data_IF_277410979337
#
_entry.id   IF_277410979337
#
_cell.length_a   1.000
_cell.length_b   1.000
_cell.length_c   1.000
_cell.angle_alpha   90.00
_cell.angle_beta   90.00
_cell.angle_gamma   90.00
#
_symmetry.space_group_name_H-M   'P 1'
#
loop_
_entity.id
_entity.type
_entity.pdbx_description
1 polymer ?
#
# COMPACT_ATOMS: atom_id res chain seq x y z
N UNK A 1 18.83 -17.17 -9.75
CA UNK A 1 19.58 -18.11 -9.56
C UNK A 1 18.57 -19.30 -9.10
N UNK A 2 18.73 -20.62 -9.53
CA UNK A 2 17.91 -21.95 -9.37
C UNK A 2 17.97 -22.15 -8.32
N UNK A 3 17.98 -22.58 -6.82
CA UNK A 3 17.61 -22.99 -6.01
C UNK A 3 18.29 -24.40 -6.35
N UNK A 4 19.57 -25.32 -6.13
CA UNK A 4 19.62 -26.77 -6.29
C UNK A 4 19.67 -26.94 -4.64
N UNK A 5 18.23 -27.15 -4.42
CA UNK A 5 17.94 -28.20 -2.99
C UNK A 5 18.26 -29.74 -3.45
N UNK A 6 19.18 -30.14 -2.43
CA UNK A 6 19.53 -32.03 -2.71
C UNK A 6 18.47 -32.59 -2.43
N UNK A 7 18.11 -33.34 -3.77
CA UNK A 7 17.04 -33.71 -3.32
C UNK A 7 16.57 -35.00 -2.46
N UNK A 8 16.09 -34.66 -1.67
CA UNK A 8 15.74 -35.72 -0.67
C UNK A 8 14.70 -36.54 -0.85
N UNK A 9 15.10 -37.38 -1.82
CA UNK A 9 14.44 -39.03 -2.02
C UNK A 9 13.34 -39.82 -0.98
N UNK A 10 12.24 -39.58 -0.47
CA UNK A 10 11.76 -40.33 0.26
C UNK A 10 10.91 -39.92 1.25
N UNK A 11 9.64 -39.28 1.21
CA UNK A 11 8.87 -38.62 2.18
C UNK A 11 7.28 -39.15 1.74
N UNK A 12 7.18 -40.31 1.83
CA UNK A 12 5.61 -40.20 1.21
C UNK A 12 4.47 -39.89 2.67
N UNK A 13 3.13 -39.10 2.28
CA UNK A 13 2.45 -38.71 3.72
C UNK A 13 2.49 -37.00 3.62
N UNK A 14 1.89 -36.50 4.88
CA UNK A 14 1.52 -35.24 5.16
C UNK A 14 2.84 -34.30 4.88
N UNK A 15 3.96 -34.79 4.87
CA UNK A 15 5.18 -34.25 5.08
C UNK A 15 5.90 -33.44 3.62
N UNK A 16 5.47 -34.81 2.75
CA UNK A 16 5.21 -33.80 1.03
C UNK A 16 4.15 -33.03 0.82
N UNK A 17 2.93 -33.26 1.39
CA UNK A 17 2.03 -32.06 0.95
C UNK A 17 2.35 -31.10 1.76
N UNK A 18 3.22 -30.99 2.96
CA UNK A 18 3.29 -29.68 3.50
C UNK A 18 4.65 -28.83 2.81
N UNK A 19 5.56 -29.93 2.19
CA UNK A 19 6.58 -29.21 1.10
C UNK A 19 5.83 -28.36 0.20
N UNK A 20 5.01 -29.21 -0.57
CA UNK A 20 4.26 -28.91 -1.38
C UNK A 20 3.28 -27.54 -1.54
N UNK A 21 2.84 -27.73 -0.07
CA UNK A 21 2.59 -26.13 0.29
C UNK A 21 3.44 -25.31 0.53
N UNK A 22 4.50 -25.13 1.07
CA UNK A 22 5.48 -24.31 1.23
C UNK A 22 5.98 -23.98 -0.26
N UNK A 23 6.53 -24.77 -0.88
CA UNK A 23 6.79 -24.08 -2.52
C UNK A 23 6.00 -23.46 -3.40
N UNK A 24 4.71 -23.97 -3.08
CA UNK A 24 3.62 -22.69 -3.74
C UNK A 24 3.21 -21.32 -2.77
N UNK A 25 3.93 -21.37 -1.76
CA UNK A 25 4.03 -20.05 -0.90
C UNK A 25 5.14 -19.25 -1.33
N UNK A 26 6.32 -19.67 -2.02
CA UNK A 26 7.37 -18.79 -1.27
C UNK A 26 8.18 -18.70 -3.10
N UNK A 27 7.86 -20.24 -3.94
CA UNK A 27 8.37 -20.25 -5.20
C UNK A 27 7.22 -19.47 -6.16
N UNK A 28 7.79 -19.54 -7.26
CA UNK A 28 6.72 -19.48 -8.38
C UNK A 28 5.85 -20.19 -8.53
N UNK A 29 4.50 -19.96 -9.10
CA UNK A 29 3.17 -20.87 -8.77
C UNK A 29 2.57 -21.06 -10.39
N UNK A 30 2.22 -19.73 -10.73
CA UNK A 30 1.47 -19.28 -11.69
C UNK A 30 1.37 -17.80 -11.80
N UNK A 31 0.95 -17.22 -13.43
CA UNK A 31 1.33 -16.05 -13.57
C UNK A 31 -0.03 -15.36 -13.29
N UNK A 32 0.07 -14.15 -12.39
CA UNK A 32 -0.83 -13.04 -11.86
C UNK A 32 -1.06 -12.19 -13.61
N UNK A 33 -2.67 -12.24 -13.95
CA UNK A 33 -2.95 -11.94 -15.10
C UNK A 33 -3.47 -10.41 -14.54
N UNK A 34 -3.61 -9.12 -15.03
CA UNK A 34 -4.05 -8.21 -14.81
C UNK A 34 -5.48 -8.14 -15.73
N UNK A 35 -6.47 -8.22 -14.66
CA UNK A 35 -7.90 -8.11 -14.86
C UNK A 35 -8.71 -9.44 -15.54
N UNK A 36 -7.20 -10.84 -15.23
CA UNK A 36 -7.96 -11.81 -14.43
C UNK A 36 -8.76 -12.12 -13.36
N UNK A 37 -9.33 -13.13 -13.22
CA UNK A 37 -9.93 -13.57 -12.32
C UNK A 37 -9.70 -13.35 -11.18
N UNK A 38 -8.36 -14.05 -10.57
CA UNK A 38 -8.04 -13.23 -9.09
C UNK A 38 -7.91 -11.49 -8.88
N UNK A 39 -7.80 -11.02 -9.98
CA UNK A 39 -7.58 -9.47 -10.32
C UNK A 39 -9.00 -8.82 -9.53
N UNK A 40 -9.94 -9.25 -10.38
CA UNK A 40 -10.95 -9.24 -10.21
C UNK A 40 -11.32 -9.24 -8.78
N UNK A 41 -11.02 -10.14 -8.05
CA UNK A 41 -12.04 -11.03 -7.06
C UNK A 41 -11.33 -10.41 -6.00
N UNK A 42 -9.85 -9.38 -5.65
CA UNK A 42 -9.30 -9.00 -5.38
C UNK A 42 -9.87 -7.48 -5.05
N UNK A 43 -10.28 -6.63 -6.70
CA UNK A 43 -10.56 -5.49 -6.20
C UNK A 43 -12.18 -5.65 -5.92
N UNK A 44 -12.88 -6.77 -6.38
CA UNK A 44 -14.13 -6.75 -5.66
C UNK A 44 -14.16 -6.90 -4.02
N UNK A 45 -12.96 -7.42 -3.47
CA UNK A 45 -13.25 -7.94 -2.10
C UNK A 45 -12.90 -6.72 -1.37
N UNK A 46 -12.05 -5.74 -2.14
CA UNK A 46 -11.00 -4.48 -1.26
C UNK A 46 -12.63 -3.50 -1.35
N UNK A 47 -13.20 -3.42 -2.51
CA UNK A 47 -14.34 -2.56 -2.51
C UNK A 47 -15.23 -2.99 -1.42
N UNK A 48 -15.66 -4.63 -1.44
CA UNK A 48 -16.67 -4.44 -0.54
C UNK A 48 -16.13 -4.76 1.24
N UNK A 49 -14.97 -4.51 1.64
CA UNK A 49 -14.52 -3.99 2.80
C UNK A 49 -14.35 -2.74 2.79
N UNK A 50 -14.24 -1.96 1.61
CA UNK A 50 -13.98 -0.82 2.20
C UNK A 50 -15.07 0.15 2.19
N UNK A 51 -16.30 -0.74 1.94
CA UNK A 51 -18.19 -0.12 1.81
C UNK A 51 -18.66 -0.84 3.39
N UNK A 52 -18.19 -2.06 3.47
CA UNK A 52 -19.07 -3.02 4.78
C UNK A 52 -18.45 -2.38 6.27
N UNK A 53 -17.24 -2.44 5.87
CA UNK A 53 -16.60 -2.47 7.43
C UNK A 53 -16.70 -0.92 7.96
N UNK A 54 -16.79 -0.23 7.17
CA UNK A 54 -16.68 1.23 7.88
C UNK A 54 -18.84 1.40 8.20
N UNK A 55 -19.52 0.70 7.13
CA UNK A 55 -20.95 0.57 7.33
C UNK A 55 -21.09 -0.06 8.61
N UNK A 56 -20.65 -1.10 8.92
CA UNK A 56 -20.84 -2.14 10.23
C UNK A 56 -20.04 -1.02 11.20
N UNK A 57 -18.93 -0.79 11.32
CA UNK A 57 -18.15 0.08 12.56
C UNK A 57 -19.08 1.51 12.86
N UNK A 58 -19.63 1.29 11.91
CA UNK A 58 -20.62 3.35 12.47
C UNK A 58 -21.68 2.80 13.75
N UNK A 59 -22.05 1.51 13.69
CA UNK A 59 -22.99 1.15 14.82
C UNK A 59 -22.06 1.23 16.18
N UNK A 60 -20.56 0.75 16.32
CA UNK A 60 -19.65 0.69 17.39
C UNK A 60 -19.71 1.80 18.57
N UNK A 61 -19.52 1.47 19.33
CA UNK A 61 -18.87 2.47 20.50
C UNK A 61 -17.18 3.06 19.73
N UNK A 62 -17.68 4.33 20.23
CA UNK A 62 -16.06 5.55 19.64
C UNK A 62 -14.93 4.51 19.91
N UNK A 63 -14.75 3.88 21.18
CA UNK A 63 -13.93 2.53 21.68
C UNK A 63 -13.39 1.68 20.55
N UNK A 64 -14.41 0.42 20.29
CA UNK A 64 -14.69 0.23 19.69
C UNK A 64 -14.28 0.37 18.03
N UNK A 65 -14.38 1.49 17.10
CA UNK A 65 -14.13 2.24 16.17
C UNK A 65 -12.31 2.20 16.20
N UNK A 66 -12.51 2.45 17.35
CA UNK A 66 -10.54 3.26 17.58
C UNK A 66 -10.06 1.96 17.89
N UNK A 67 -9.82 0.70 18.04
CA UNK A 67 -9.87 -0.39 18.23
C UNK A 67 -9.50 -1.39 16.78
N UNK A 68 -10.87 -1.04 16.46
CA UNK A 68 -10.81 -1.69 15.20
C UNK A 68 -9.83 -1.05 13.70
N UNK A 69 -9.60 0.82 14.05
CA UNK A 69 -8.79 1.13 13.54
C UNK A 69 -7.08 0.40 13.87
N UNK A 70 -7.15 0.62 15.05
CA UNK A 70 -5.57 -0.15 15.65
C UNK A 70 -5.52 -1.43 14.99
N UNK A 71 -6.29 -2.35 15.23
CA UNK A 71 -5.86 -3.57 14.48
C UNK A 71 -6.10 -3.95 12.85
N UNK A 72 -7.05 -3.11 12.38
CA UNK A 72 -6.57 -3.02 10.94
C UNK A 72 -5.10 -2.22 10.89
N UNK A 73 -4.63 -1.59 11.27
CA UNK A 73 -2.80 -0.57 11.33
C UNK A 73 -1.94 -1.56 11.56
N UNK A 74 -2.37 -2.49 12.59
CA UNK A 74 -1.35 -3.68 12.77
C UNK A 74 -1.08 -4.60 12.42
N UNK A 75 -1.92 -5.25 11.47
CA UNK A 75 -2.24 -6.13 9.99
C UNK A 75 -1.95 -5.58 9.06
N UNK A 76 -1.77 -4.69 8.55
CA UNK A 76 -0.65 -3.65 8.11
C UNK A 76 0.72 -3.61 8.13
N UNK A 77 0.84 -3.17 9.42
CA UNK A 77 2.38 -2.65 9.91
C UNK A 77 2.79 -4.45 10.16
N UNK A 78 2.34 -5.07 10.40
CA UNK A 78 3.16 -6.34 10.75
C UNK A 78 3.15 -7.52 9.18
N UNK A 79 2.11 -7.03 8.20
CA UNK A 79 2.51 -7.76 7.04
C UNK A 79 4.05 -7.28 6.44
N UNK A 80 4.36 -5.97 6.74
CA UNK A 80 5.70 -5.51 6.43
C UNK A 80 6.58 -6.46 6.96
N UNK A 81 6.61 -6.24 8.16
CA UNK A 81 7.60 -6.81 9.32
C UNK A 81 8.13 -7.99 9.17
N UNK A 82 6.73 -8.95 8.96
CA UNK A 82 7.21 -10.02 8.59
C UNK A 82 7.56 -10.67 7.53
N UNK A 83 7.21 -9.76 6.45
CA UNK A 83 7.32 -9.70 4.80
C UNK A 83 9.16 -9.96 4.85
N UNK A 84 9.01 -8.51 5.25
CA UNK A 84 10.54 -8.21 5.48
C UNK A 84 11.91 -8.89 6.04
N UNK A 85 11.35 -9.32 7.28
CA UNK A 85 11.61 -11.02 8.72
C UNK A 85 12.29 -11.76 7.63
N UNK A 86 11.18 -12.42 7.00
CA UNK A 86 11.13 -13.61 6.28
C UNK A 86 12.43 -13.56 4.93
N UNK A 87 12.46 -12.24 3.93
CA UNK A 87 13.49 -11.95 3.51
C UNK A 87 14.66 -11.87 3.94
N UNK A 88 15.11 -11.18 4.91
CA UNK A 88 16.09 -11.33 6.05
C UNK A 88 16.69 -13.22 6.16
N UNK A 89 15.53 -13.65 6.75
CA UNK A 89 15.68 -15.19 7.42
C UNK A 89 16.14 -16.26 6.13
N UNK A 90 15.53 -15.94 4.76
CA UNK A 90 15.84 -16.67 4.14
C UNK A 90 17.47 -16.13 3.05
N UNK A 91 17.97 -14.80 3.59
CA UNK A 91 19.32 -14.44 3.02
C UNK A 91 18.92 -13.71 1.69
N UNK A 92 17.78 -13.36 0.88
CA UNK A 92 17.18 -12.82 0.23
C UNK A 92 17.06 -11.49 -0.13
N UNK A 93 17.02 -10.71 1.15
CA UNK A 93 17.29 -9.36 1.60
C UNK A 93 18.54 -8.39 0.93
N UNK A 94 17.98 -7.28 -0.13
CA UNK A 94 18.60 -6.33 -0.75
C UNK A 94 18.16 -5.12 -0.22
N UNK A 95 19.15 -4.78 0.31
CA UNK A 95 18.94 -2.98 0.99
C UNK A 95 18.77 -1.92 0.01
N UNK A 96 19.00 -2.65 -1.08
CA UNK A 96 18.49 -1.50 -2.25
C UNK A 96 17.47 -1.71 -2.82
N UNK A 97 16.90 -2.65 -2.39
CA UNK A 97 15.01 -2.66 -3.17
C UNK A 97 13.98 -3.39 -2.20
N UNK A 98 14.83 -3.75 -0.62
CA UNK A 98 13.66 -4.22 0.40
C UNK A 98 13.51 -3.66 1.19
N UNK A 99 14.09 -2.46 1.96
CA UNK A 99 13.68 -1.42 2.40
C UNK A 99 12.18 -0.92 2.47
N UNK A 100 11.30 -1.09 3.57
CA UNK A 100 10.25 -0.82 3.89
C UNK A 100 9.99 1.37 3.02
N UNK A 101 11.19 1.80 2.39
CA UNK A 101 10.69 3.20 1.59
C UNK A 101 9.88 3.83 0.80
N UNK A 102 9.19 2.33 0.07
CA UNK A 102 7.88 2.97 -0.58
C UNK A 102 7.13 3.38 0.16
N UNK A 103 6.38 4.08 -0.64
CA UNK A 103 5.10 5.18 0.25
C UNK A 103 3.87 4.35 0.98
N UNK A 104 3.97 3.19 0.13
CA UNK A 104 2.65 2.38 0.58
C UNK A 104 3.22 1.45 1.91
N UNK A 105 4.61 0.95 2.16
CA UNK A 105 4.80 0.24 2.78
C UNK A 105 5.76 0.90 4.11
N UNK A 106 6.04 2.60 3.98
CA UNK A 106 6.30 2.96 5.14
C UNK A 106 4.76 3.35 5.71
N UNK A 107 3.84 3.89 5.41
CA UNK A 107 2.83 4.05 5.54
C UNK A 107 2.12 3.10 6.33
N UNK A 108 2.27 1.97 6.05
CA UNK A 108 1.66 0.76 6.57
C UNK A 108 2.42 0.55 8.03
N UNK A 109 3.58 0.87 8.38
CA UNK A 109 4.46 0.20 8.88
C UNK A 109 4.50 1.93 10.63
N UNK A 110 3.89 3.23 9.68
CA UNK A 110 3.69 4.44 10.41
C UNK A 110 2.13 3.95 11.36
N UNK A 111 1.51 3.40 11.00
CA UNK A 111 0.17 3.37 11.28
C UNK A 111 -0.28 3.09 12.43
N UNK A 112 0.19 2.20 12.84
CA UNK A 112 -0.11 1.82 14.48
C UNK A 112 0.39 2.50 15.65
N UNK A 113 1.49 3.67 15.29
CA UNK A 113 2.10 4.93 15.33
C UNK A 113 0.90 5.76 16.03
N UNK A 114 0.37 6.20 14.52
CA UNK A 114 -0.02 7.22 14.04
C UNK A 114 -2.01 7.07 14.84
N UNK A 115 -2.34 5.83 15.10
CA UNK A 115 -3.47 5.48 15.95
C UNK A 115 -3.30 5.10 16.84
N UNK A 116 -2.30 5.63 17.67
CA UNK A 116 -2.23 5.17 18.75
C UNK A 116 -2.74 6.68 19.67
N UNK A 117 -3.03 7.91 18.84
CA UNK A 117 -3.42 9.40 18.66
C UNK A 117 -3.62 9.69 17.27
N UNK A 118 -5.17 9.09 16.81
CA UNK A 118 -5.69 9.73 15.97
C UNK A 118 -5.66 11.42 15.87
N UNK A 119 -5.28 11.54 14.76
CA UNK A 119 -5.32 13.36 14.42
C UNK A 119 -5.89 13.31 13.02
N UNK A 120 -6.60 14.48 12.59
CA UNK A 120 -7.31 14.79 11.39
C UNK A 120 -5.92 15.00 10.43
N UNK A 121 -5.29 15.91 11.04
CA UNK A 121 -4.28 16.64 9.91
C UNK A 121 -2.80 15.49 9.37
N UNK A 122 -2.63 14.60 9.90
CA UNK A 122 -1.92 12.83 9.77
C UNK A 122 -2.87 12.41 8.79
N UNK A 123 -4.13 12.02 9.45
CA UNK A 123 -4.87 11.39 8.26
C UNK A 123 -4.86 12.70 6.86
N UNK A 124 -5.42 13.47 7.26
CA UNK A 124 -5.33 14.22 5.91
C UNK A 124 -4.52 14.01 4.53
N UNK A 125 -2.84 13.93 5.26
CA UNK A 125 -1.74 13.55 5.01
C UNK A 125 -1.75 12.32 4.16
N UNK A 126 -2.15 11.08 4.87
CA UNK A 126 -1.95 10.06 4.28
C UNK A 126 -3.44 9.65 3.57
N UNK A 127 -4.38 10.10 3.82
CA UNK A 127 -5.19 9.90 2.91
C UNK A 127 -4.97 10.11 1.31
N UNK A 128 -4.56 11.21 0.87
CA UNK A 128 -3.83 11.41 -0.55
C UNK A 128 -2.57 11.04 -0.72
N UNK A 129 -1.52 10.32 -0.05
CA UNK A 129 -0.68 9.46 0.18
C UNK A 129 -1.05 7.77 -0.47
N UNK A 130 -2.03 7.45 0.82
CA UNK A 130 -2.02 6.19 0.34
C UNK A 130 -3.70 5.82 -0.48
N UNK A 131 -4.22 6.78 -0.90
CA UNK A 131 -5.43 6.23 -1.85
C UNK A 131 -4.65 6.63 -3.49
N UNK A 132 -3.85 7.78 -3.65
CA UNK A 132 -3.02 7.86 -4.95
C UNK A 132 -2.27 6.91 -5.12
N UNK A 133 -1.32 6.55 -4.32
CA UNK A 133 0.11 5.25 -4.63
C UNK A 133 -0.77 3.88 -4.63
N UNK A 134 -1.90 3.66 -3.91
CA UNK A 134 -2.55 2.27 -3.77
C UNK A 134 -3.49 2.26 -4.90
N UNK A 135 -4.15 3.04 -5.28
CA UNK A 135 -4.97 2.87 -6.41
C UNK A 135 -4.53 2.50 -7.51
N UNK A 136 -3.41 3.20 -7.80
CA UNK A 136 -2.66 2.89 -9.17
C UNK A 136 -2.16 1.62 -8.70
N UNK A 137 -1.62 1.04 -8.13
CA UNK A 137 -0.85 -0.33 -7.50
C UNK A 137 -2.15 -1.11 -8.03
N UNK A 138 -3.32 -1.18 -7.06
CA UNK A 138 -4.82 -2.37 -7.63
C UNK A 138 -4.88 -1.93 -8.84
N UNK A 139 -4.95 -1.22 -9.80
CA UNK A 139 -5.40 -0.95 -11.00
C UNK A 139 -4.28 -1.40 -11.89
N UNK A 140 -2.99 -1.53 -11.84
CA UNK A 140 -1.93 -1.76 -12.62
C UNK A 140 -1.07 -2.69 -11.52
N UNK A 141 -1.23 -4.16 -10.75
CA UNK A 141 -0.89 -3.59 -10.19
C UNK A 141 0.68 -4.73 -10.84
N UNK A 142 2.07 -4.69 -10.48
CA UNK A 142 3.16 -5.17 -10.67
C UNK A 142 3.61 -6.51 -9.91
N UNK A 143 2.79 -7.78 -10.24
CA UNK A 143 2.81 -8.72 -9.98
C UNK A 143 2.90 -10.26 -10.70
N UNK A 144 4.16 -10.82 -10.49
CA UNK A 144 4.40 -11.79 -11.34
C UNK A 144 3.28 -13.18 -10.83
N UNK A 145 3.06 -13.54 -9.40
CA UNK A 145 3.04 -14.45 -8.89
C UNK A 145 1.27 -14.56 -8.49
N UNK A 146 0.58 -15.62 -8.72
CA UNK A 146 -0.89 -15.47 -8.17
C UNK A 146 -1.23 -16.31 -6.81
N UNK A 147 -1.84 -16.52 -6.43
CA UNK A 147 -2.60 -16.85 -5.66
C UNK A 147 -2.22 -18.21 -5.12
N UNK A 148 -1.97 -18.82 -4.19
CA UNK A 148 -1.34 -18.53 -3.14
C UNK A 148 -0.20 -17.88 -2.20
N UNK A 149 0.63 -17.40 -3.35
CA UNK A 149 1.70 -16.50 -3.64
C UNK A 149 2.17 -15.69 -2.35
N UNK A 150 3.04 -15.78 -1.46
CA UNK A 150 3.34 -14.77 -0.11
C UNK A 150 3.32 -13.45 -0.59
N UNK A 151 4.19 -13.29 -1.93
CA UNK A 151 4.06 -12.09 -2.32
C UNK A 151 2.83 -11.34 -2.95
N UNK A 152 2.16 -12.26 -3.64
CA UNK A 152 0.18 -12.10 -3.85
C UNK A 152 -0.31 -11.78 -2.99
N UNK A 153 -0.07 -11.85 -1.74
CA UNK A 153 -0.90 -12.12 -0.01
C UNK A 153 -0.45 -10.92 0.53
N UNK A 154 1.17 -10.53 0.59
CA UNK A 154 1.60 -9.43 0.98
C UNK A 154 1.06 -8.11 0.08
N UNK A 155 0.95 -8.09 -1.15
CA UNK A 155 0.88 -6.71 -1.81
C UNK A 155 -0.68 -6.92 -1.91
N UNK A 156 -1.68 -7.56 -1.65
CA UNK A 156 -3.11 -7.06 -1.30
C UNK A 156 -3.08 -6.61 -0.22
N UNK A 157 -3.10 -7.48 0.87
CA UNK A 157 -3.38 -6.96 2.00
C UNK A 157 -3.03 -5.40 2.16
N UNK A 158 -1.42 -5.12 2.03
CA UNK A 158 -1.10 -4.00 1.89
C UNK A 158 -1.56 -3.03 0.70
N UNK A 159 -1.65 -3.26 -0.05
CA UNK A 159 -2.37 -2.38 -1.05
C UNK A 159 -3.93 -2.11 -1.15
N UNK A 160 -4.26 -3.37 -1.00
CA UNK A 160 -6.35 -2.93 -0.76
C UNK A 160 -6.42 -2.92 0.87
N UNK A 161 -5.63 -3.30 1.56
CA UNK A 161 -6.03 -2.93 2.97
C UNK A 161 -5.47 -1.83 3.31
N UNK A 162 -4.61 -0.84 3.02
CA UNK A 162 -4.25 0.83 2.99
C UNK A 162 -5.62 1.41 2.34
N UNK A 163 -6.27 1.33 1.18
CA UNK A 163 -7.48 1.25 1.00
C UNK A 163 -8.66 1.84 1.56
N UNK A 164 -8.66 0.53 1.96
CA UNK A 164 -10.05 -0.01 3.63
C UNK A 164 -9.64 0.99 4.64
N UNK A 165 -8.52 0.58 5.10
CA UNK A 165 -8.20 1.80 5.99
C UNK A 165 -8.19 3.12 5.75
N UNK A 166 -8.10 3.92 4.84
CA UNK A 166 -8.36 5.57 4.30
C UNK A 166 -9.47 5.68 4.44
N UNK A 167 -10.10 4.79 3.96
CA UNK A 167 -11.94 4.88 3.17
C UNK A 167 -12.55 4.45 4.62
N UNK A 168 -11.84 3.78 6.16
CA UNK A 168 -12.52 3.37 7.35
C UNK A 168 -12.62 4.63 8.00
N UNK A 169 -11.05 5.34 8.12
CA UNK A 169 -10.94 6.40 9.19
C UNK A 169 -11.69 7.76 8.55
N UNK A 170 -11.52 7.81 6.99
CA UNK A 170 -12.16 9.39 7.08
C UNK A 170 -14.14 8.53 7.23
N UNK A 171 -14.97 7.48 6.71
CA UNK A 171 -16.62 7.87 7.05
C UNK A 171 -16.37 7.48 8.58
N UNK A 172 -15.68 6.52 9.18
CA UNK A 172 -15.86 6.27 10.53
C UNK A 172 -15.75 7.56 12.02
N UNK A 173 -14.58 8.20 11.73
CA UNK A 173 -13.55 9.30 12.07
C UNK A 173 -14.31 10.50 11.60
N UNK A 174 -14.93 10.45 10.74
CA UNK A 174 -15.18 12.08 10.08
C UNK A 174 -14.09 12.94 9.99
N UNK A 175 -13.04 12.21 9.47
CA UNK A 175 -11.78 13.29 9.38
C UNK A 175 -11.60 13.34 7.74
N UNK A 176 -12.30 14.13 7.15
CA UNK A 176 -12.64 14.83 5.70
C UNK A 176 -11.62 15.50 5.46
N UNK A 177 -10.75 15.65 4.29
CA UNK A 177 -10.30 16.06 4.01
C UNK A 177 -10.22 17.51 3.01
N UNK A 178 -9.46 18.68 3.16
CA UNK A 178 -9.70 19.88 2.39
C UNK A 178 -8.96 20.00 1.14
N UNK A 179 -9.52 20.98 0.79
CA UNK A 179 -8.91 21.52 -0.27
C UNK A 179 -6.80 22.11 -0.31
N UNK A 180 -7.25 22.70 1.01
CA UNK A 180 -5.64 22.62 1.58
C UNK A 180 -4.93 21.63 2.42
N UNK A 181 -5.19 20.66 2.68
CA UNK A 181 -4.55 19.14 2.59
C UNK A 181 -4.28 18.54 1.08
N UNK A 182 -4.90 18.66 0.33
CA UNK A 182 -4.58 18.54 -1.27
C UNK A 182 -2.58 19.08 -0.89
N UNK A 183 -2.45 20.40 -0.91
CA UNK A 183 -1.37 21.39 -0.74
C UNK A 183 -0.91 20.93 0.13
N UNK A 184 -1.09 20.33 1.07
CA UNK A 184 -0.36 20.05 2.54
C UNK A 184 0.36 18.69 2.08
N UNK A 185 -1.08 17.45 1.57
CA UNK A 185 -0.08 16.38 1.24
C UNK A 185 1.00 16.63 0.20
N UNK A 186 0.85 17.06 -0.89
CA UNK A 186 1.48 17.43 -1.78
C UNK A 186 3.04 17.83 -1.60
N UNK A 187 3.22 19.23 -0.67
CA UNK A 187 4.35 19.88 0.25
C UNK A 187 4.96 18.58 0.96
N UNK A 188 4.16 17.44 1.60
CA UNK A 188 5.03 16.32 2.07
C UNK A 188 5.44 15.43 1.22
N UNK A 189 4.81 15.06 0.24
CA UNK A 189 5.20 14.12 -0.45
C UNK A 189 6.54 14.77 -1.37
N UNK A 190 6.59 16.37 -1.84
CA UNK A 190 7.78 16.84 -1.74
C UNK A 190 9.16 16.47 -1.45
N UNK A 191 8.64 16.60 0.29
CA UNK A 191 9.86 16.91 1.38
C UNK A 191 10.31 15.40 1.69
N UNK A 192 9.36 14.54 1.23
CA UNK A 192 9.89 12.99 1.28
C UNK A 192 10.47 12.29 0.04
N UNK A 193 10.05 12.91 -1.27
CA UNK A 193 11.24 12.49 -2.17
C UNK A 193 12.35 13.03 -2.14
N UNK A 194 12.55 14.08 -2.00
CA UNK A 194 14.02 14.28 -1.63
C UNK A 194 14.89 13.72 -0.09
N UNK A 195 13.83 13.64 0.47
CA UNK A 195 14.47 12.95 1.51
C UNK A 195 15.12 11.13 0.98
N UNK A 196 14.29 11.16 0.35
CA UNK A 196 14.33 9.71 -0.74
C UNK A 196 15.16 9.50 -1.40
N UNK A 197 15.66 10.72 -2.14
CA UNK A 197 16.34 10.76 -3.06
C UNK A 197 17.56 11.01 -2.22
N UNK A 198 18.03 11.78 -1.36
CA UNK A 198 19.47 11.63 -0.55
C UNK A 198 19.69 10.01 0.02
N UNK A 199 18.50 9.33 0.45
CA UNK A 199 18.60 7.73 0.79
C UNK A 199 19.04 6.96 -0.52
N UNK A 200 18.50 7.01 -1.71
CA UNK A 200 18.79 6.54 -3.09
C UNK A 200 20.61 7.05 -3.66
N UNK A 201 20.82 7.81 -3.32
CA UNK A 201 22.39 7.81 -3.43
C UNK A 201 23.42 7.93 -2.33
N UNK A 202 22.56 7.36 -1.13
CA UNK A 202 23.58 6.62 -0.60
C UNK A 202 23.37 5.43 0.30
N UNK A 203 22.84 4.73 -0.66
CA UNK A 203 22.31 3.35 -0.49
C UNK A 203 22.86 2.52 -1.81
N UNK A 204 23.09 3.69 -3.13
CA UNK A 204 22.92 3.24 -4.19
C UNK A 204 21.94 2.31 -5.00
N UNK A 205 20.20 2.86 -4.25
CA UNK A 205 19.36 2.42 -4.35
C UNK A 205 18.29 2.89 -5.42
N UNK A 206 17.09 2.81 -6.12
CA UNK A 206 16.26 3.34 -6.87
C UNK A 206 14.52 3.33 -6.11
N UNK A 207 14.23 3.48 -4.68
CA UNK A 207 13.30 3.36 -4.47
C UNK A 207 12.02 4.84 -5.15
N UNK A 208 10.96 3.81 -5.03
CA UNK A 208 10.33 5.10 -5.78
C UNK A 208 10.51 5.45 -7.27
N UNK A 209 11.12 4.89 -7.92
CA UNK A 209 12.19 5.26 -9.35
C UNK A 209 12.15 6.36 -9.38
N UNK A 210 12.84 7.42 -8.23
CA UNK A 210 13.31 8.78 -8.76
C UNK A 210 15.11 8.90 -9.06
N UNK A 211 15.26 7.72 -9.16
CA UNK A 211 17.24 7.84 -9.58
C UNK A 211 16.81 7.44 -11.24
N UNK A 212 15.98 6.72 -11.63
CA UNK A 212 15.89 5.82 -12.67
C UNK A 212 14.43 5.23 -13.05
N UNK A 213 14.34 5.00 -14.49
CA UNK A 213 12.69 4.23 -14.44
C UNK A 213 13.32 2.72 -14.20
N UNK A 214 12.17 1.83 -14.34
CA UNK A 214 12.40 0.36 -13.55
C UNK A 214 12.85 -0.29 -14.84
N UNK A 215 13.39 -1.34 -14.68
CA UNK A 215 14.07 -1.88 -16.02
C UNK A 215 13.00 -2.87 -16.94
N UNK A 216 11.54 -3.00 -15.83
CA UNK A 216 10.47 -3.64 -16.55
C UNK A 216 9.49 -2.11 -17.46
N UNK A 217 8.59 -2.57 -18.58
CA UNK A 217 8.05 -1.62 -19.48
C UNK A 217 6.64 -1.34 -18.36
N UNK A 218 6.65 -0.13 -18.30
CA UNK A 218 6.06 0.83 -17.11
C UNK A 218 5.53 2.05 -17.86
N UNK A 219 4.40 2.47 -17.19
CA UNK A 219 3.98 4.30 -17.52
C UNK A 219 4.99 5.32 -17.59
N UNK A 220 6.11 4.71 -16.72
CA UNK A 220 7.21 5.97 -16.84
C UNK A 220 7.65 6.27 -18.28
N UNK A 221 8.08 5.05 -18.93
CA UNK A 221 8.56 5.09 -20.38
C UNK A 221 8.19 6.17 -21.18
N UNK A 222 6.23 6.06 -20.89
CA UNK A 222 6.35 7.18 -21.84
C UNK A 222 6.25 8.92 -21.40
N UNK A 223 6.84 9.29 -20.72
CA UNK A 223 6.92 10.28 -20.04
C UNK A 223 8.15 11.02 -19.89
N UNK A 224 9.34 10.66 -20.84
CA UNK A 224 10.50 10.85 -21.16
C UNK A 224 11.65 10.80 -20.77
N UNK A 225 12.73 11.56 -20.42
CA UNK A 225 14.14 11.26 -20.02
C UNK A 225 14.00 11.77 -18.27
N UNK A 226 14.93 11.42 -17.77
CA UNK A 226 15.29 11.54 -16.35
C UNK A 226 15.80 12.92 -16.23
N UNK A 227 15.33 14.24 -15.87
CA UNK A 227 14.43 14.02 -14.50
C UNK A 227 13.05 14.69 -15.12
N UNK A 228 12.82 14.63 -16.28
CA UNK A 228 11.28 14.81 -17.33
C UNK A 228 10.13 13.92 -16.64
N UNK A 229 10.41 13.01 -16.74
CA UNK A 229 9.17 12.07 -16.36
C UNK A 229 8.93 12.18 -15.05
N UNK A 230 9.52 12.78 -13.78
CA UNK A 230 9.54 12.78 -12.43
C UNK A 230 8.49 14.25 -12.57
N UNK A 231 8.83 15.24 -13.35
CA UNK A 231 8.16 16.24 -13.31
C UNK A 231 6.15 16.02 -13.77
N UNK A 232 6.35 14.98 -14.75
CA UNK A 232 4.77 14.39 -15.05
C UNK A 232 4.51 13.34 -14.51
N UNK A 233 4.83 12.96 -13.52
CA UNK A 233 4.83 11.93 -12.20
C UNK A 233 4.13 12.87 -11.28
N UNK A 234 4.81 14.28 -10.73
CA UNK A 234 4.31 15.13 -10.15
C UNK A 234 2.59 15.61 -10.16
N UNK A 235 2.51 16.01 -11.66
CA UNK A 235 1.26 16.69 -12.18
C UNK A 235 0.42 15.25 -12.01
N UNK A 236 0.76 14.07 -12.88
CA UNK A 236 -0.11 13.11 -12.13
C UNK A 236 -0.58 12.58 -10.34
N UNK A 237 0.05 12.66 -9.83
CA UNK A 237 0.11 13.00 -8.38
C UNK A 237 -0.67 13.63 -8.35
N UNK A 238 -0.42 15.42 -8.59
CA UNK A 238 -1.68 16.33 -7.78
C UNK A 238 -3.22 16.00 -8.64
N UNK A 239 -3.04 15.98 -10.22
CA UNK A 239 -4.50 15.05 -10.84
C UNK A 239 -5.04 14.27 -9.78
N UNK A 240 -4.01 13.23 -9.52
CA UNK A 240 -4.71 11.60 -8.71
C UNK A 240 -5.43 12.27 -7.12
N UNK A 241 -4.49 13.41 -6.80
CA UNK A 241 -5.25 13.80 -5.51
C UNK A 241 -6.36 14.61 -5.28
N UNK A 242 -6.50 15.31 -6.44
CA UNK A 242 -7.75 16.32 -7.19
C UNK A 242 -9.02 14.92 -7.03
N UNK A 243 -8.60 14.13 -7.95
CA UNK A 243 -9.58 13.44 -8.32
C UNK A 243 -10.37 12.09 -6.96
N UNK A 244 -9.56 12.13 -6.26
CA UNK A 244 -9.79 11.18 -4.51
C UNK A 244 -10.34 12.35 -3.50
N UNK A 245 -10.03 13.31 -3.98
CA UNK A 245 -10.52 14.84 -3.07
C UNK A 245 -12.53 14.77 -3.82
N UNK A 246 -12.65 14.86 -4.75
CA UNK A 246 -14.35 14.82 -5.15
C UNK A 246 -15.39 14.16 -4.87
N UNK A 247 -15.28 13.27 -4.36
CA UNK A 247 -16.12 12.27 -3.54
C UNK A 247 -16.37 12.88 -2.28
N UNK A 248 -15.62 13.76 -1.67
CA UNK A 248 -15.99 13.97 -0.33
C UNK A 248 -16.49 15.26 -0.39
N UNK A 249 -16.28 16.34 -1.51
CA UNK A 249 -16.96 17.65 -1.51
C UNK A 249 -18.66 17.78 -0.92
N UNK A 250 -19.41 16.98 -1.66
CA UNK A 250 -20.70 16.85 -0.68
C UNK A 250 -21.08 16.60 0.10
N UNK A 251 -20.01 15.84 1.01
CA UNK A 251 -20.50 15.17 2.31
C UNK A 251 -20.13 16.25 3.75
N UNK A 252 -18.85 17.34 3.40
CA UNK A 252 -18.96 18.26 4.40
C UNK A 252 -19.57 19.22 3.96
N UNK A 253 -20.58 19.81 2.79
CA UNK A 253 -21.66 20.24 2.73
C UNK A 253 -23.01 20.32 3.43
N UNK A 254 -22.88 18.84 4.54
CA UNK A 254 -24.10 18.74 5.30
C UNK A 254 -23.95 19.32 6.79
N UNK A 255 -25.11 19.74 7.19
CA UNK A 255 -25.21 20.91 8.74
C UNK A 255 -24.76 19.55 9.58
N UNK A 256 -23.57 20.53 10.00
CA UNK A 256 -22.75 19.42 11.25
C UNK A 256 -21.44 18.80 11.42
N UNK A 257 -20.79 19.43 9.49
CA UNK A 257 -19.58 19.06 9.58
C UNK A 257 -18.12 20.14 9.88
N UNK A 258 -19.44 21.06 9.48
CA UNK A 258 -18.19 22.39 8.82
C UNK A 258 -18.60 23.51 10.51
N UNK A 259 -17.77 23.33 11.57
CA UNK A 259 -17.15 24.23 12.26
C UNK A 259 -16.37 23.00 13.35
N UNK A 260 -15.58 22.62 13.16
CA UNK A 260 -14.09 23.04 14.16
C UNK A 260 -12.57 23.13 13.87
N UNK A 261 -12.19 24.49 14.14
CA UNK A 261 -11.12 25.44 13.78
C UNK A 261 -9.97 24.82 13.62
N UNK A 262 -9.03 25.64 12.38
CA UNK A 262 -7.71 26.30 13.01
C UNK A 262 -6.62 24.94 12.92
#
# INVERSE_FOLDING_TARGET
MTYERIPFEGGSGLIATLNRMIDQIFEYNQLFTVFGQQHLAMISLTLALAVLLPAAARRFTPARQLLLARILSLVLSSTVIIWTGIRIYLGDFDRTSDLPLDICNLSALLLPVIMWRPTRRVHELLYFWILSGTLQAVITPYLYNGFPNFTFIKYWIVHGGLIVYAIYITAVFRFYPDRRSIWNAFLGLQIYTVILFGLNWLLGSNYFYIMHKPPTASLLDYFGPWPWYLIVCEFLALLIFWLVYLPLHPLRSRPGVSADSS
#
